data_IF_189036592990
#
_entry.id   IF_189036592990
#
_cell.length_a   1.000
_cell.length_b   1.000
_cell.length_c   1.000
_cell.angle_alpha   90.00
_cell.angle_beta   90.00
_cell.angle_gamma   90.00
#
_symmetry.space_group_name_H-M   'P 1'
#
loop_
_entity.id
_entity.type
_entity.pdbx_description
1 polymer ?
#
# COMPACT_ATOMS: atom_id res chain seq x y z
N UNK A 1 18.57 16.83 4.96
CA UNK A 1 17.38 17.11 4.68
C UNK A 1 16.28 15.87 4.74
N UNK A 2 15.63 15.79 5.65
CA UNK A 2 14.54 14.83 5.91
C UNK A 2 13.33 14.55 5.29
N UNK A 3 12.82 13.66 4.44
CA UNK A 3 11.64 13.90 3.66
C UNK A 3 10.87 13.15 4.92
N UNK A 4 9.87 14.13 4.63
CA UNK A 4 8.03 13.67 5.15
C UNK A 4 7.87 11.98 5.09
N UNK A 5 7.44 11.42 6.12
CA UNK A 5 6.73 10.42 6.70
C UNK A 5 4.98 10.39 6.69
N UNK A 6 4.84 9.43 5.24
CA UNK A 6 3.16 9.58 5.39
C UNK A 6 2.46 8.21 6.12
N UNK A 7 1.45 7.90 6.67
CA UNK A 7 0.59 7.46 6.76
C UNK A 7 -0.84 7.53 6.32
N UNK A 8 -1.65 6.58 6.32
CA UNK A 8 -3.12 6.41 5.58
C UNK A 8 -3.73 6.90 6.91
N UNK A 9 -3.86 6.19 8.30
CA UNK A 9 -4.62 5.90 9.11
C UNK A 9 -3.79 5.94 10.75
N UNK A 10 -5.00 6.62 12.11
CA UNK A 10 -3.59 6.29 13.14
C UNK A 10 -3.04 4.89 13.39
N UNK A 11 -3.98 4.05 13.19
CA UNK A 11 -4.15 2.62 13.02
C UNK A 11 -2.73 2.34 12.77
N UNK A 12 -1.36 2.33 12.42
CA UNK A 12 -0.33 2.47 11.93
C UNK A 12 0.76 3.40 12.99
N UNK A 13 0.18 4.49 13.94
CA UNK A 13 0.60 4.51 14.95
C UNK A 13 0.54 3.72 16.48
N UNK A 14 -0.61 2.98 15.96
CA UNK A 14 -0.69 2.14 17.23
C UNK A 14 -0.35 0.63 17.22
N UNK A 15 0.17 0.12 16.03
CA UNK A 15 1.10 -0.76 15.69
C UNK A 15 2.55 -0.31 15.80
N UNK A 16 2.78 0.49 15.75
CA UNK A 16 4.70 0.95 15.21
C UNK A 16 4.61 0.92 17.19
N UNK A 17 3.82 1.62 18.05
CA UNK A 17 3.90 1.69 19.41
C UNK A 17 4.14 0.39 19.94
N UNK A 18 3.06 -0.45 19.53
CA UNK A 18 3.21 -2.38 20.18
C UNK A 18 4.54 -2.99 19.81
N UNK A 19 4.57 -2.54 18.73
CA UNK A 19 6.42 -3.04 17.99
C UNK A 19 7.25 -2.04 18.91
N UNK A 20 7.41 -1.06 19.55
CA UNK A 20 8.30 -0.43 20.11
C UNK A 20 8.21 -0.73 22.00
N UNK A 21 6.82 -1.39 22.36
CA UNK A 21 6.99 -2.36 23.86
C UNK A 21 7.61 -3.33 23.74
N UNK A 22 7.11 -4.08 22.59
CA UNK A 22 7.82 -5.29 22.29
C UNK A 22 9.24 -5.65 22.15
N UNK A 23 9.82 -4.61 21.28
CA UNK A 23 11.10 -4.56 21.76
C UNK A 23 12.01 -4.39 22.58
N UNK A 24 11.34 -3.13 23.47
CA UNK A 24 12.08 -2.92 25.00
C UNK A 24 11.48 -4.43 25.72
N UNK A 25 10.35 -5.00 25.56
CA UNK A 25 10.35 -6.01 26.80
C UNK A 25 11.61 -7.12 26.46
N UNK A 26 11.95 -7.31 25.12
CA UNK A 26 13.00 -8.11 24.71
C UNK A 26 14.43 -8.42 25.33
N UNK A 27 14.21 -6.70 25.22
CA UNK A 27 15.68 -6.12 25.30
C UNK A 27 16.03 -6.05 26.93
N UNK A 28 14.75 -5.77 27.45
CA UNK A 28 15.05 -6.08 28.85
C UNK A 28 15.01 -7.06 29.50
N UNK A 29 15.20 -8.50 28.93
CA UNK A 29 15.23 -9.52 29.22
C UNK A 29 13.64 -10.54 29.44
N UNK A 30 12.78 -9.64 29.03
CA UNK A 30 11.71 -10.64 29.02
C UNK A 30 11.39 -11.26 27.36
N UNK A 31 10.15 -11.64 26.70
CA UNK A 31 9.57 -12.60 25.84
C UNK A 31 8.68 -12.26 25.29
N UNK A 32 8.09 -11.80 24.02
CA UNK A 32 7.08 -11.90 23.44
C UNK A 32 6.68 -12.91 21.95
N UNK A 33 5.55 -13.94 22.51
CA UNK A 33 5.76 -14.87 21.64
C UNK A 33 6.30 -16.25 21.83
N UNK A 34 7.18 -16.52 20.75
CA UNK A 34 8.00 -17.66 21.06
C UNK A 34 9.24 -17.73 21.93
N UNK A 35 9.00 -18.12 23.33
CA UNK A 35 9.81 -17.64 24.55
C UNK A 35 11.27 -18.33 23.53
N UNK A 36 12.13 -17.21 23.87
CA UNK A 36 13.89 -17.44 23.62
C UNK A 36 14.38 -16.94 22.61
N UNK A 37 13.03 -16.30 21.65
CA UNK A 37 14.21 -15.01 21.05
C UNK A 37 14.96 -14.24 21.29
N UNK A 38 16.15 -14.08 20.86
CA UNK A 38 16.99 -12.72 21.65
C UNK A 38 16.20 -11.49 20.57
N UNK A 39 16.71 -10.32 21.64
CA UNK A 39 16.36 -9.12 20.61
C UNK A 39 17.50 -8.90 19.46
N UNK A 40 16.68 -8.21 18.07
CA UNK A 40 17.69 -8.10 17.09
C UNK A 40 19.46 -6.87 17.35
N UNK A 41 20.03 -7.39 16.85
CA UNK A 41 21.20 -6.93 17.58
C UNK A 41 21.05 -5.00 17.15
N UNK A 42 20.15 -4.42 16.46
CA UNK A 42 20.12 -3.06 16.01
C UNK A 42 18.86 -3.04 17.07
N UNK A 43 17.93 -3.66 18.13
CA UNK A 43 17.07 -3.23 18.65
C UNK A 43 17.11 -1.86 18.99
N UNK A 44 17.83 -1.38 19.88
CA UNK A 44 18.17 -0.01 20.72
C UNK A 44 17.28 0.79 19.34
N UNK A 45 18.39 1.15 17.96
CA UNK A 45 18.34 1.87 17.40
C UNK A 45 17.01 2.04 16.07
N UNK A 46 16.41 0.72 16.20
CA UNK A 46 14.83 0.77 15.95
C UNK A 46 14.16 1.08 16.34
N UNK A 47 14.18 1.11 17.90
CA UNK A 47 13.57 1.58 18.78
C UNK A 47 13.71 2.92 19.00
N UNK A 48 14.75 3.76 18.65
CA UNK A 48 14.60 5.33 18.81
C UNK A 48 14.08 5.49 17.10
N UNK A 49 14.51 5.07 16.29
CA UNK A 49 13.52 5.09 14.77
C UNK A 49 12.22 5.49 14.60
N UNK A 50 11.63 4.16 15.36
CA UNK A 50 10.00 4.12 15.06
C UNK A 50 9.59 5.03 16.27
N UNK A 51 10.58 5.10 17.61
CA UNK A 51 9.59 6.07 18.52
C UNK A 51 9.84 7.65 17.75
N UNK A 52 10.59 7.93 16.89
CA UNK A 52 11.14 9.27 15.95
C UNK A 52 9.84 9.48 15.09
N UNK A 53 8.73 8.24 14.97
CA UNK A 53 7.64 8.63 13.83
C UNK A 53 6.72 8.57 14.02
N UNK A 54 6.48 7.93 15.69
CA UNK A 54 4.93 7.92 15.97
C UNK A 54 4.29 9.48 16.44
N UNK A 55 3.45 9.50 17.18
CA UNK A 55 3.07 10.51 17.80
C UNK A 55 3.46 11.28 18.69
N UNK A 56 3.81 12.56 18.58
CA UNK A 56 5.00 13.24 19.65
C UNK A 56 6.47 13.15 18.65
N UNK A 57 6.71 12.23 17.94
CA UNK A 57 8.31 11.99 17.74
C UNK A 57 8.42 13.22 17.06
N UNK A 58 9.96 12.89 16.75
CA UNK A 58 10.81 14.46 15.92
C UNK A 58 10.42 14.45 14.41
N UNK A 59 10.24 13.08 14.11
CA UNK A 59 9.52 12.98 12.68
C UNK A 59 8.19 11.97 12.15
N UNK A 60 6.82 12.57 13.38
CA UNK A 60 5.45 12.21 13.18
C UNK A 60 5.27 12.18 11.73
N UNK A 61 4.68 10.69 11.75
CA UNK A 61 3.80 11.01 10.12
C UNK A 61 2.84 11.53 10.16
N UNK A 62 2.66 12.22 9.10
CA UNK A 62 1.46 12.50 8.39
C UNK A 62 0.57 12.34 8.31
N UNK A 63 -0.81 12.52 8.59
CA UNK A 63 -2.13 11.56 8.76
C UNK A 63 -2.69 12.33 7.37
N UNK A 64 -2.39 11.03 6.51
CA UNK A 64 -3.01 11.80 4.88
C UNK A 64 -4.73 11.37 4.68
N UNK A 65 -5.20 10.68 5.36
CA UNK A 65 -6.89 10.57 5.77
C UNK A 65 -7.53 11.69 7.01
N UNK A 66 -6.45 12.00 7.34
CA UNK A 66 -7.10 13.24 8.08
C UNK A 66 -6.89 14.51 7.18
N UNK A 67 -6.23 14.73 6.09
CA UNK A 67 -5.97 15.79 5.78
C UNK A 67 -7.09 15.43 4.51
N UNK A 68 -7.51 14.43 3.93
CA UNK A 68 -8.24 14.26 3.06
C UNK A 68 -9.74 14.51 3.45
N UNK A 69 -10.13 14.10 4.48
CA UNK A 69 -11.34 14.67 5.38
C UNK A 69 -11.66 15.92 5.05
N UNK A 70 -10.84 16.73 5.50
CA UNK A 70 -10.41 18.00 6.19
C UNK A 70 -10.34 18.80 4.26
N UNK A 71 -9.48 18.32 3.07
CA UNK A 71 -9.66 19.26 2.09
C UNK A 71 -9.40 18.43 0.87
N UNK A 72 -9.81 17.35 0.80
CA UNK A 72 -10.70 16.69 -0.64
C UNK A 72 -11.95 16.33 -0.63
N UNK A 73 -12.46 17.19 -1.61
CA UNK A 73 -13.71 16.90 -1.64
C UNK A 73 -14.22 16.85 -3.19
N UNK A 74 -14.63 15.67 -3.96
CA UNK A 74 -14.80 15.30 -5.39
C UNK A 74 -15.81 14.66 -5.65
N UNK A 75 -16.20 15.27 -6.51
CA UNK A 75 -17.66 14.18 -7.10
C UNK A 75 -17.70 12.57 -7.16
N UNK A 76 -18.47 12.42 -6.79
CA UNK A 76 -18.43 10.45 -6.57
C UNK A 76 -17.99 9.52 -5.31
N UNK A 77 -16.97 10.38 -4.73
CA UNK A 77 -16.52 10.00 -3.72
C UNK A 77 -17.45 10.20 -2.39
N UNK A 78 -18.67 10.81 -2.07
CA UNK A 78 -19.70 10.28 -1.19
C UNK A 78 -19.05 10.90 0.11
N UNK A 79 -18.22 11.81 -0.08
CA UNK A 79 -17.59 12.13 1.64
C UNK A 79 -16.39 10.87 2.16
N UNK A 80 -16.39 10.18 1.24
CA UNK A 80 -15.62 9.49 1.96
C UNK A 80 -13.79 9.90 2.10
N UNK A 81 -13.28 9.48 2.61
CA UNK A 81 -12.25 9.48 3.19
C UNK A 81 -10.90 8.04 3.15
N UNK A 82 -11.80 6.91 2.68
CA UNK A 82 -11.05 5.50 2.48
C UNK A 82 -9.55 6.42 0.86
N UNK A 83 -8.96 5.25 1.11
CA UNK A 83 -7.78 5.54 -0.14
C UNK A 83 -8.19 4.92 -1.01
N UNK A 84 -9.01 4.31 -1.18
CA UNK A 84 -9.71 3.20 -2.13
C UNK A 84 -10.51 4.18 -2.69
N UNK A 85 -11.30 5.22 -2.44
CA UNK A 85 -12.06 6.48 -3.25
C UNK A 85 -11.27 7.61 -3.50
N UNK A 86 -10.44 8.00 -2.63
CA UNK A 86 -9.41 9.28 -3.03
C UNK A 86 -8.47 8.46 -3.87
N UNK A 87 -7.75 7.82 -3.91
CA UNK A 87 -6.76 7.51 -5.17
C UNK A 87 -7.69 7.28 -6.45
N UNK A 88 -8.22 6.86 -6.72
CA UNK A 88 -9.24 6.59 -8.23
C UNK A 88 -9.98 7.99 -8.53
N UNK A 89 -10.60 8.71 -7.67
CA UNK A 89 -11.01 10.41 -7.34
C UNK A 89 -9.96 11.06 -8.28
N UNK A 90 -8.35 10.77 -8.03
CA UNK A 90 -7.60 12.12 -8.31
C UNK A 90 -6.97 11.12 -9.30
N UNK A 91 -6.56 9.70 -9.24
CA UNK A 91 -6.74 9.23 -11.21
C UNK A 91 -6.93 9.54 -12.15
N UNK A 92 -8.46 9.94 -12.31
CA UNK A 92 -9.56 10.28 -13.19
C UNK A 92 -9.03 12.02 -13.32
N UNK A 93 -8.58 12.84 -12.48
CA UNK A 93 -8.61 14.09 -12.48
C UNK A 93 -7.50 15.16 -13.05
N UNK A 94 -6.48 13.94 -12.41
CA UNK A 94 -5.16 14.50 -12.12
C UNK A 94 -4.08 14.17 -13.31
N UNK A 95 -4.62 15.45 -14.28
CA UNK A 95 -3.69 15.59 -15.88
C UNK A 95 -2.24 14.87 -15.57
N UNK A 96 -1.69 15.53 -14.00
CA UNK A 96 -0.40 15.37 -13.74
C UNK A 96 0.06 13.95 -12.99
N UNK A 97 -1.13 12.81 -12.55
CA UNK A 97 -1.30 11.87 -12.26
C UNK A 97 -1.10 10.78 -13.76
N UNK A 98 -2.06 11.24 -14.38
CA UNK A 98 -1.93 10.55 -16.33
C UNK A 98 -0.43 10.65 -16.44
N UNK A 99 -0.50 11.63 -16.64
CA UNK A 99 1.09 12.40 -17.46
C UNK A 99 2.58 11.51 -16.67
N UNK A 100 2.71 11.15 -15.22
CA UNK A 100 3.34 10.28 -14.18
C UNK A 100 3.11 8.60 -14.80
N UNK A 101 1.87 8.16 -14.64
CA UNK A 101 2.14 6.48 -14.49
C UNK A 101 0.92 5.74 -15.66
N UNK A 102 1.25 6.83 -16.77
CA UNK A 102 0.55 6.41 -17.81
C UNK A 102 1.53 5.47 -18.97
N UNK A 103 3.20 5.35 -18.73
CA UNK A 103 4.32 4.80 -18.83
C UNK A 103 4.28 3.61 -18.48
N UNK A 104 5.34 2.36 -18.78
CA UNK A 104 5.87 1.26 -17.95
C UNK A 104 6.91 1.79 -16.87
N UNK A 105 6.81 2.70 -16.38
CA UNK A 105 7.36 3.31 -15.60
C UNK A 105 7.97 2.65 -14.08
N UNK A 106 6.80 1.91 -13.73
CA UNK A 106 6.87 1.49 -12.10
C UNK A 106 7.77 -0.13 -12.26
N UNK A 107 8.60 -0.29 -11.55
CA UNK A 107 9.07 -1.29 -11.89
C UNK A 107 10.39 -0.86 -12.96
N UNK A 108 10.90 -0.10 -13.72
CA UNK A 108 11.43 0.32 -14.40
C UNK A 108 12.57 0.97 -14.11
N UNK A 109 13.64 1.00 -14.91
CA UNK A 109 15.21 1.13 -15.17
C UNK A 109 14.46 2.36 -15.09
N UNK A 110 13.86 3.25 -16.25
CA UNK A 110 13.26 3.97 -17.02
C UNK A 110 12.18 5.06 -16.12
N UNK A 111 12.43 6.47 -15.85
CA UNK A 111 11.72 7.52 -14.90
C UNK A 111 10.73 7.60 -15.53
N UNK A 112 10.88 7.69 -16.94
CA UNK A 112 9.53 8.84 -17.71
C UNK A 112 9.35 9.96 -17.76
N UNK A 113 8.28 10.45 -17.08
CA UNK A 113 8.30 11.81 -16.33
C UNK A 113 8.36 12.04 -15.23
N UNK A 114 8.48 10.61 -14.25
CA UNK A 114 9.26 11.28 -12.92
C UNK A 114 10.21 11.58 -12.72
N UNK A 115 10.91 12.05 -11.51
CA UNK A 115 12.12 12.85 -11.26
C UNK A 115 12.85 11.76 -11.28
N UNK A 116 12.78 10.47 -10.94
CA UNK A 116 13.60 9.38 -10.69
C UNK A 116 13.09 8.13 -10.99
N UNK A 117 13.63 6.86 -11.76
CA UNK A 117 13.27 5.45 -12.09
C UNK A 117 12.82 4.90 -10.55
N UNK A 118 11.59 4.56 -10.40
CA UNK A 118 11.33 3.77 -9.09
C UNK A 118 11.08 2.72 -9.80
N UNK A 119 11.92 1.85 -8.62
CA UNK A 119 11.96 0.63 -8.17
C UNK A 119 10.55 -0.35 -8.12
N UNK A 120 10.71 -1.44 -8.19
CA UNK A 120 9.50 -2.44 -7.57
C UNK A 120 9.75 -3.69 -7.56
N UNK A 121 9.78 -4.61 -6.23
CA UNK A 121 10.14 -5.69 -5.82
C UNK A 121 9.11 -6.61 -6.53
N UNK A 122 7.33 -5.91 -6.77
CA UNK A 122 6.21 -7.09 -7.06
C UNK A 122 5.64 -6.51 -8.57
N UNK A 123 6.50 -5.77 -9.41
CA UNK A 123 5.54 -5.11 -10.35
C UNK A 123 6.75 -5.08 -11.10
N UNK A 124 7.15 -5.17 -12.67
CA UNK A 124 7.99 -4.52 -13.65
C UNK A 124 7.44 -4.21 -14.72
N UNK A 125 7.83 -3.21 -15.31
CA UNK A 125 7.53 -2.57 -16.40
C UNK A 125 5.97 -2.21 -16.77
N UNK A 126 5.62 -1.35 -15.34
CA UNK A 126 4.25 -1.41 -14.67
C UNK A 126 4.00 0.25 -15.26
N UNK A 127 2.15 0.20 -15.61
CA UNK A 127 1.87 1.33 -16.15
C UNK A 127 0.47 1.64 -15.20
N UNK A 128 0.37 2.36 -13.83
CA UNK A 128 -0.78 2.92 -12.91
C UNK A 128 -1.72 3.50 -13.53
N UNK A 129 -1.84 4.08 -14.72
CA UNK A 129 -2.73 5.11 -15.58
C UNK A 129 -2.84 4.05 -16.61
N UNK A 130 -4.23 3.50 -16.83
CA UNK A 130 -4.35 2.48 -17.90
C UNK A 130 -5.65 3.07 -18.61
N UNK A 131 -5.99 3.69 -19.96
CA UNK A 131 -7.25 3.96 -20.36
C UNK A 131 -8.39 2.66 -20.28
N UNK A 132 -9.76 3.07 -19.53
CA UNK A 132 -10.83 2.20 -19.85
C UNK A 132 -10.74 2.15 -21.09
N UNK A 133 -11.23 0.39 -21.68
CA UNK A 133 -11.66 0.06 -23.16
C UNK A 133 -13.04 0.94 -23.32
N UNK A 134 -14.35 1.37 -22.21
CA UNK A 134 -14.86 1.90 -22.77
C UNK A 134 -14.95 3.20 -23.01
N UNK A 135 -13.99 4.11 -22.09
CA UNK A 135 -14.01 5.59 -22.10
C UNK A 135 -12.19 6.03 -22.26
N UNK A 136 -11.72 6.02 -23.02
CA UNK A 136 -10.16 6.10 -23.04
C UNK A 136 -10.26 7.53 -22.07
N UNK A 137 -10.70 8.40 -21.53
CA UNK A 137 -10.83 9.46 -20.76
C UNK A 137 -10.61 9.25 -19.02
N UNK A 138 -11.03 7.78 -19.24
CA UNK A 138 -11.50 7.61 -17.07
C UNK A 138 -9.81 6.10 -17.26
N UNK A 139 -9.62 5.98 -16.05
CA UNK A 139 -8.52 4.71 -15.98
C UNK A 139 -8.89 4.28 -15.21
N UNK A 140 -8.51 2.57 -15.74
CA UNK A 140 -9.22 1.68 -15.14
C UNK A 140 -8.53 2.11 -13.81
N UNK A 141 -9.66 1.17 -12.80
CA UNK A 141 -9.53 1.73 -11.03
C UNK A 141 -8.24 0.64 -10.64
N UNK A 142 -7.68 1.71 -9.90
CA UNK A 142 -6.36 1.06 -9.58
C UNK A 142 -6.38 -0.89 -9.12
N UNK A 143 -7.29 -0.18 -8.09
CA UNK A 143 -7.19 -2.12 -7.67
C UNK A 143 -8.15 -3.15 -8.22
N UNK A 144 -9.05 -2.40 -9.15
CA UNK A 144 -9.37 -3.48 -10.32
C UNK A 144 -8.22 -3.90 -11.12
N UNK A 145 -7.55 -2.80 -11.56
CA UNK A 145 -6.18 -2.94 -12.51
C UNK A 145 -5.56 -3.88 -11.25
N UNK A 146 -4.80 -3.97 -10.14
CA UNK A 146 -4.48 -4.63 -9.47
C UNK A 146 -4.59 -6.31 -9.66
N UNK A 147 -5.70 -5.92 -9.03
CA UNK A 147 -6.64 -7.24 -9.31
C UNK A 147 -6.61 -8.66 -11.00
N UNK A 148 -6.89 -7.45 -12.41
CA UNK A 148 -6.59 -7.52 -13.55
C UNK A 148 -4.87 -8.37 -13.50
N UNK A 149 -4.05 -7.80 -12.85
CA UNK A 149 -3.07 -8.24 -13.08
C UNK A 149 -2.77 -9.04 -12.22
N UNK A 150 -3.41 -9.21 -11.08
CA UNK A 150 -3.38 -10.41 -10.36
C UNK A 150 -3.58 -11.88 -11.48
N UNK A 151 -4.77 -11.98 -12.07
CA UNK A 151 -5.40 -13.34 -12.61
C UNK A 151 -4.25 -13.51 -13.64
N UNK A 152 -4.08 -12.07 -14.42
CA UNK A 152 -3.06 -12.50 -15.34
C UNK A 152 -1.94 -13.42 -15.12
N UNK A 153 -0.89 -13.07 -14.16
CA UNK A 153 0.21 -13.51 -13.23
C UNK A 153 0.20 -14.83 -13.31
N UNK A 154 -1.03 -15.07 -12.86
CA UNK A 154 -0.96 -16.21 -11.62
C UNK A 154 -2.01 -17.44 -12.39
N UNK A 155 -2.52 -17.17 -13.66
CA UNK A 155 -3.16 -17.86 -14.53
C UNK A 155 -4.62 -18.28 -13.71
N UNK A 156 -5.31 -17.31 -13.50
CA UNK A 156 -6.54 -17.81 -12.55
C UNK A 156 -7.72 -17.87 -13.38
N UNK A 157 -7.83 -18.79 -14.42
CA UNK A 157 -9.06 -19.03 -14.27
C UNK A 157 -8.98 -19.84 -12.78
N UNK A 158 -10.50 -19.18 -12.49
CA UNK A 158 -11.04 -19.77 -10.84
C UNK A 158 -11.47 -21.08 -11.20
N UNK A 159 -10.57 -22.08 -10.87
CA UNK A 159 -11.33 -23.56 -11.00
C UNK A 159 -12.48 -23.56 -10.22
N UNK A 160 -13.26 -24.74 -10.65
CA UNK A 160 -15.06 -24.59 -10.09
C UNK A 160 -14.96 -25.13 -9.18
N UNK A 161 -15.27 -24.26 -8.18
CA UNK A 161 -14.90 -24.88 -6.32
C UNK A 161 -14.28 -24.03 -5.58
N UNK A 162 -12.91 -23.04 -6.11
CA UNK A 162 -12.25 -21.89 -5.73
C UNK A 162 -12.99 -20.82 -5.77
N UNK A 163 -13.23 -19.84 -4.27
CA UNK A 163 -13.99 -18.72 -4.06
C UNK A 163 -13.47 -17.77 -4.90
N UNK A 164 -14.22 -16.89 -6.30
CA UNK A 164 -12.81 -16.03 -6.82
C UNK A 164 -12.41 -14.70 -5.92
N UNK A 165 -12.76 -14.27 -4.36
CA UNK A 165 -12.84 -13.81 -3.88
C UNK A 165 -11.15 -13.95 -3.12
N UNK A 166 -10.92 -15.29 -2.99
CA UNK A 166 -9.93 -15.63 -2.27
C UNK A 166 -8.85 -14.91 -2.91
N UNK A 167 -8.70 -14.94 -4.35
CA UNK A 167 -7.48 -14.15 -5.17
C UNK A 167 -7.34 -12.33 -5.01
N UNK A 168 -8.48 -12.11 -5.48
CA UNK A 168 -8.95 -10.55 -5.19
C UNK A 168 -8.80 -9.89 -4.26
N UNK A 169 -7.28 -9.81 -3.27
CA UNK A 169 -7.12 -9.29 -2.31
C UNK A 169 -6.84 -7.50 -3.12
N UNK A 170 -7.62 -6.82 -2.87
CA UNK A 170 -8.20 -5.46 -3.47
C UNK A 170 -8.90 -4.66 -2.11
N UNK A 171 -8.62 -5.88 -0.99
CA UNK A 171 -9.80 -4.96 0.06
C UNK A 171 -9.27 -5.37 1.31
N UNK A 172 -8.85 -4.24 2.48
CA UNK A 172 -7.97 -3.93 3.54
C UNK A 172 -8.50 -5.26 4.36
N UNK A 173 -9.67 -5.69 4.48
CA UNK A 173 -10.30 -6.89 5.43
C UNK A 173 -9.81 -8.11 4.66
N UNK A 174 -10.28 -8.36 3.14
CA UNK A 174 -9.97 -9.58 2.46
C UNK A 174 -8.13 -9.84 3.16
N UNK A 175 -7.35 -9.01 2.67
CA UNK A 175 -5.88 -8.65 2.77
C UNK A 175 -5.95 -9.88 4.59
N UNK A 176 -6.47 -8.70 5.62
CA UNK A 176 -6.64 -9.48 6.86
C UNK A 176 -6.85 -10.85 7.06
N UNK A 177 -7.74 -11.19 6.21
CA UNK A 177 -8.61 -12.99 6.06
C UNK A 177 -6.93 -13.83 5.31
N UNK A 178 -6.80 -13.11 4.27
CA UNK A 178 -5.74 -13.91 3.44
C UNK A 178 -4.56 -13.67 4.05
N UNK A 179 -4.06 -13.20 5.02
CA UNK A 179 -3.01 -13.40 5.88
C UNK A 179 -3.31 -13.95 6.78
N UNK A 180 -4.11 -14.14 7.96
CA UNK A 180 -4.71 -15.50 8.76
C UNK A 180 -5.13 -16.38 8.51
N UNK A 181 -5.06 -16.65 7.15
CA UNK A 181 -5.13 -18.03 6.24
C UNK A 181 -4.11 -18.76 6.50
N UNK A 182 -3.17 -17.70 5.99
CA UNK A 182 -1.67 -18.48 6.10
C UNK A 182 -0.82 -18.70 7.03
N UNK A 183 -0.75 -18.32 8.34
CA UNK A 183 -1.00 -18.47 9.63
C UNK A 183 -1.46 -19.60 10.51
N UNK A 184 -2.93 -19.71 10.39
CA UNK A 184 -3.66 -20.92 10.69
C UNK A 184 -4.13 -21.84 10.47
N UNK A 185 -4.38 -22.07 8.78
CA UNK A 185 -5.03 -22.85 8.05
C UNK A 185 -3.68 -23.94 7.61
N UNK A 186 -4.00 -25.33 6.89
CA UNK A 186 -3.04 -25.69 6.30
C UNK A 186 -2.88 -25.67 4.62
N UNK A 187 -2.67 -24.84 4.50
CA UNK A 187 -2.30 -24.15 2.68
C UNK A 187 -1.68 -24.92 2.48
N UNK A 188 -1.92 -25.28 0.92
CA UNK A 188 -0.55 -26.11 0.16
C UNK A 188 0.10 -24.99 -0.30
N UNK A 189 1.55 -25.59 -0.74
CA UNK A 189 2.93 -24.68 -1.14
C UNK A 189 2.30 -23.42 -2.69
N UNK A 190 1.31 -24.01 -3.43
CA UNK A 190 1.37 -23.53 -4.35
C UNK A 190 0.05 -22.03 -3.89
N UNK A 191 -0.70 -22.85 -2.93
CA UNK A 191 -2.09 -21.26 -2.97
C UNK A 191 -1.53 -20.67 -2.05
N UNK A 192 -0.15 -21.17 -0.89
CA UNK A 192 0.30 -20.27 -0.18
C UNK A 192 1.13 -19.50 -1.00
N UNK A 193 1.65 -19.70 -2.29
CA UNK A 193 2.81 -18.47 -2.93
C UNK A 193 1.87 -17.81 -3.34
N UNK A 194 0.82 -18.13 -4.00
CA UNK A 194 -0.55 -16.93 -4.57
C UNK A 194 -0.76 -16.32 -3.70
N UNK A 195 -1.55 -16.53 -2.81
CA UNK A 195 -1.82 -15.66 -1.23
C UNK A 195 -0.58 -14.43 -0.87
N UNK A 196 0.41 -14.96 -1.00
CA UNK A 196 1.71 -14.43 -0.54
C UNK A 196 1.87 -13.22 -1.68
N UNK A 197 1.76 -13.29 -2.44
CA UNK A 197 2.31 -12.44 -3.65
C UNK A 197 1.12 -12.11 -4.48
N UNK A 198 -0.13 -12.40 -4.21
CA UNK A 198 -1.06 -11.01 -4.08
C UNK A 198 -1.32 -10.23 -2.38
N UNK A 199 -1.27 -10.63 -1.44
CA UNK A 199 -0.47 -9.49 -0.15
C UNK A 199 0.56 -8.62 -0.52
N UNK A 200 1.54 -9.34 -0.87
CA UNK A 200 3.04 -8.44 -1.23
C UNK A 200 2.47 -7.44 -2.34
N UNK A 201 1.97 -7.27 -3.33
CA UNK A 201 1.70 -6.54 -4.48
C UNK A 201 0.37 -5.39 -4.01
N UNK A 202 -0.52 -5.99 -2.92
CA UNK A 202 -1.44 -5.22 -2.20
C UNK A 202 -0.90 -4.42 -1.53
N UNK A 203 -0.17 -4.87 -0.83
CA UNK A 203 0.79 -3.69 0.42
C UNK A 203 1.22 -2.63 -0.57
N UNK A 204 2.37 -3.24 -1.61
CA UNK A 204 2.93 -2.35 -2.60
C UNK A 204 2.12 -1.42 -2.92
N UNK A 205 1.11 -1.60 -3.32
CA UNK A 205 0.02 -0.58 -3.91
C UNK A 205 -0.59 0.55 -2.89
N UNK A 206 -0.90 0.41 -1.51
CA UNK A 206 -1.22 1.10 -0.39
C UNK A 206 -0.70 1.96 -0.15
N UNK A 207 1.08 1.72 -0.17
CA UNK A 207 2.02 2.25 -0.05
C UNK A 207 2.00 3.49 -1.39
N UNK A 208 2.47 3.16 -2.70
CA UNK A 208 2.60 4.04 -3.50
C UNK A 208 1.19 4.81 -3.77
N UNK A 209 -0.09 4.45 -3.08
CA UNK A 209 -1.27 5.28 -3.26
C UNK A 209 -1.28 6.46 -2.56
N UNK A 210 -0.37 6.42 -1.32
CA UNK A 210 -0.43 7.46 -0.16
C UNK A 210 0.83 8.26 -1.14
N UNK A 211 1.71 8.03 -2.24
CA UNK A 211 2.56 8.84 -2.82
C UNK A 211 1.52 9.38 -4.19
N UNK A 212 1.22 8.78 -4.66
CA UNK A 212 -0.08 9.13 -6.03
C UNK A 212 -0.78 10.38 -5.38
N UNK A 213 -1.57 10.38 -4.04
CA UNK A 213 -2.22 10.95 -4.02
C UNK A 213 -2.03 12.18 -3.34
N UNK A 214 -0.29 12.30 -2.59
CA UNK A 214 0.13 13.47 -2.48
C UNK A 214 0.77 14.21 -3.71
N UNK A 215 0.92 13.31 -4.56
CA UNK A 215 1.74 14.17 -5.85
C UNK A 215 -0.42 14.54 -6.91
N UNK A 216 -0.85 13.86 -6.52
CA UNK A 216 -2.01 14.51 -7.03
C UNK A 216 -2.76 15.78 -6.56
N UNK A 217 -2.74 15.62 -5.46
CA UNK A 217 -3.10 17.12 -4.25
C UNK A 217 -2.03 18.31 -4.93
N UNK A 218 -0.83 17.87 -4.77
CA UNK A 218 0.27 19.04 -5.21
C UNK A 218 0.38 19.44 -6.58
N UNK A 219 -0.36 18.48 -7.32
CA UNK A 219 -0.49 19.29 -8.81
C UNK A 219 -2.24 20.05 -8.63
N UNK A 220 -3.24 20.15 -7.81
CA UNK A 220 -4.14 20.71 -7.21
C UNK A 220 -4.20 22.07 -7.10
N UNK A 221 -2.61 22.49 -6.51
CA UNK A 221 -2.40 23.71 -5.45
C UNK A 221 -1.24 24.22 -6.26
N UNK A 222 -0.91 23.80 -7.11
CA UNK A 222 0.40 24.44 -8.06
C UNK A 222 -0.40 25.31 -9.46
N UNK A 223 -0.22 26.63 -9.48
CA UNK A 223 -0.62 27.55 -10.56
C UNK A 223 -0.78 27.06 -11.81
#
# INVERSE_FOLDING_TARGET
MGGTVFMWSPHENTILNKIVDQLKVVVEGGSYGVAGLPAPADAAELIEFLSSLVQDGSRAMVDLCALSKKAYFAEGIKGSSSIKKVLPSLMKRSEVLKGLYSGKVYGSAVAGALPAPMFSKNFKDFAWWVPEASNPSVPVEPYELLRRYGADLLGEEVRAGEDPDELAITEGGAAATAYARLQFEDVDAATRLKIREALLRYCELDTLAMVMIVQGWRGLIQP
#
